data_IF_003049641972
#
_entry.id   IF_003049641972
#
_cell.length_a   1.000
_cell.length_b   1.000
_cell.length_c   1.000
_cell.angle_alpha   90.00
_cell.angle_beta   90.00
_cell.angle_gamma   90.00
#
_symmetry.space_group_name_H-M   'P 1'
#
loop_
_entity.id
_entity.type
_entity.pdbx_description
1 polymer ?
#
# COMPACT_ATOMS: atom_id res chain seq x y z
N UNK A 1 6.90 26.24 -12.75
CA UNK A 1 5.54 25.89 -12.51
C UNK A 1 5.77 24.58 -11.41
N UNK A 2 5.48 24.71 -10.03
CA UNK A 2 6.07 23.38 -9.19
C UNK A 2 4.94 22.38 -8.83
N UNK A 3 3.67 22.59 -10.16
CA UNK A 3 2.62 21.91 -9.75
C UNK A 3 2.60 20.16 -9.04
N UNK A 4 3.96 19.72 -8.95
CA UNK A 4 4.24 18.79 -9.20
C UNK A 4 5.34 18.33 -7.44
N UNK A 5 5.80 19.17 -7.38
CA UNK A 5 6.52 18.81 -6.07
C UNK A 5 5.66 18.34 -4.84
N UNK A 6 6.54 16.96 -4.20
CA UNK A 6 5.97 16.54 -2.94
C UNK A 6 4.92 15.51 -3.32
N UNK A 7 4.70 15.06 -4.20
CA UNK A 7 3.03 13.90 -4.68
C UNK A 7 3.46 12.36 -3.61
N UNK A 8 4.47 12.55 -3.42
CA UNK A 8 4.85 11.12 -2.59
C UNK A 8 3.91 11.26 -1.01
N UNK A 9 3.27 10.13 -0.64
CA UNK A 9 2.48 9.83 0.53
C UNK A 9 2.50 8.17 0.58
N UNK A 10 1.87 8.26 2.15
CA UNK A 10 1.83 6.85 2.25
C UNK A 10 0.62 6.67 3.37
N UNK A 11 -0.32 6.31 3.37
CA UNK A 11 -1.56 5.62 4.70
C UNK A 11 -0.81 5.24 5.57
N UNK A 12 -0.91 5.96 7.24
CA UNK A 12 -0.72 5.32 8.44
C UNK A 12 -1.68 3.59 8.61
N UNK A 13 -2.49 3.34 8.20
CA UNK A 13 -3.13 2.25 8.29
C UNK A 13 -4.20 2.33 6.67
N UNK A 14 -4.02 1.08 6.45
CA UNK A 14 -4.58 0.70 5.18
C UNK A 14 -5.70 -0.29 4.90
N UNK A 15 -6.26 -1.20 6.17
CA UNK A 15 -7.57 -1.88 6.34
C UNK A 15 -7.79 -1.64 8.00
N UNK A 16 -9.23 -2.01 8.00
CA UNK A 16 -9.62 -2.37 9.31
C UNK A 16 -10.85 -2.82 9.09
N UNK A 17 -11.60 -2.77 10.59
CA UNK A 17 -13.41 -3.52 10.22
C UNK A 17 -14.03 -2.60 9.48
N UNK A 18 -14.33 -3.59 8.16
CA UNK A 18 -15.62 -3.52 6.84
C UNK A 18 -14.96 -2.41 6.05
N UNK A 19 -13.56 -1.89 5.87
CA UNK A 19 -12.45 -1.32 5.37
C UNK A 19 -11.19 -1.58 4.54
N UNK A 20 -11.13 -1.17 3.52
CA UNK A 20 -9.73 -1.51 2.75
C UNK A 20 -9.30 -0.72 1.61
N UNK A 21 -7.89 0.03 2.03
CA UNK A 21 -7.39 1.14 0.58
C UNK A 21 -6.57 0.07 -0.16
N UNK A 22 -6.70 0.14 -1.29
CA UNK A 22 -6.10 -0.09 -2.91
C UNK A 22 -5.40 0.96 -3.13
N UNK A 23 -4.20 0.56 -4.28
CA UNK A 23 -3.89 1.83 -4.91
C UNK A 23 -3.40 2.85 -4.61
N UNK A 24 -3.21 3.92 -5.45
CA UNK A 24 -3.32 5.29 -4.36
C UNK A 24 -3.83 5.71 -2.97
N UNK A 25 -5.08 5.07 -2.92
CA UNK A 25 -5.68 5.37 -1.91
C UNK A 25 -4.80 4.87 -0.94
N UNK A 26 -3.94 3.93 -0.84
CA UNK A 26 -3.24 3.46 0.17
C UNK A 26 -1.55 4.37 0.40
N UNK A 27 -1.72 4.61 -0.87
CA UNK A 27 -0.23 5.72 -1.09
C UNK A 27 0.32 5.91 -2.74
N UNK A 28 1.39 6.74 -2.49
CA UNK A 28 2.00 7.19 -3.77
C UNK A 28 2.91 7.12 -3.68
N UNK A 29 4.11 6.48 -4.73
CA UNK A 29 5.73 6.57 -4.68
C UNK A 29 5.86 7.71 -5.95
N UNK A 30 6.79 8.09 -5.80
CA UNK A 30 7.24 8.70 -7.53
C UNK A 30 7.32 8.07 -8.07
N UNK A 31 6.90 8.53 -9.75
CA UNK A 31 6.79 7.97 -10.77
C UNK A 31 8.01 7.65 -11.47
N UNK A 32 8.81 8.27 -10.89
CA UNK A 32 10.29 8.32 -11.93
C UNK A 32 10.77 6.02 -12.19
N UNK A 33 10.25 5.36 -11.80
CA UNK A 33 10.25 3.87 -12.24
C UNK A 33 8.98 3.58 -12.73
N UNK A 34 8.14 4.41 -13.06
CA UNK A 34 6.93 3.81 -13.44
C UNK A 34 6.08 2.54 -11.80
N UNK A 35 6.23 2.61 -10.68
CA UNK A 35 5.57 1.98 -10.25
C UNK A 35 4.16 1.95 -9.82
N UNK A 36 3.32 2.25 -10.15
CA UNK A 36 2.04 2.95 -10.24
C UNK A 36 1.39 1.26 -10.25
N UNK A 37 0.92 1.07 -10.89
CA UNK A 37 0.69 -0.19 -11.56
C UNK A 37 0.94 -1.48 -11.08
N UNK A 38 2.29 -1.66 -10.52
CA UNK A 38 2.80 -2.99 -9.38
C UNK A 38 2.16 -2.55 -7.85
N UNK A 39 2.17 -1.45 -7.76
CA UNK A 39 1.65 -1.05 -6.11
C UNK A 39 0.42 -1.30 -6.06
N UNK A 40 -0.35 -0.91 -7.10
CA UNK A 40 -1.47 -0.88 -7.27
C UNK A 40 -2.48 -2.54 -7.35
N UNK A 41 -1.50 -3.29 -8.17
CA UNK A 41 -1.49 -4.77 -8.23
C UNK A 41 -1.20 -5.46 -6.68
N UNK A 42 -0.22 -4.88 -5.92
CA UNK A 42 0.32 -5.56 -5.04
C UNK A 42 -1.10 -5.42 -3.99
N UNK A 43 -1.34 -4.34 -3.63
CA UNK A 43 -2.12 -4.08 -2.33
C UNK A 43 -3.87 -4.16 -2.90
N UNK A 44 -4.55 -4.86 -3.88
CA UNK A 44 -5.51 -4.92 -4.59
C UNK A 44 -5.31 -6.95 -4.39
N UNK A 45 -4.20 -7.17 -4.16
CA UNK A 45 -3.92 -8.59 -4.51
C UNK A 45 -4.80 -8.94 -3.38
N UNK A 46 -3.31 -8.24 -2.36
CA UNK A 46 -3.51 -8.49 -0.77
C UNK A 46 -4.91 -8.43 -0.10
N UNK A 47 -5.73 -7.44 -0.54
CA UNK A 47 -7.44 -6.65 0.17
C UNK A 47 -8.21 -7.81 -0.63
N UNK A 48 -7.76 -8.49 -1.51
CA UNK A 48 -9.19 -9.53 -2.16
C UNK A 48 -8.14 -11.12 -1.51
N UNK A 49 -7.57 -11.52 -1.37
CA UNK A 49 -7.29 -12.54 -0.62
C UNK A 49 -7.74 -12.20 1.15
N UNK A 50 -7.15 -11.06 1.98
CA UNK A 50 -8.30 -11.19 2.70
C UNK A 50 -9.78 -10.69 2.37
N UNK A 51 -10.46 -10.42 1.56
CA UNK A 51 -11.80 -10.56 1.58
C UNK A 51 -12.35 -11.65 1.17
N UNK A 52 -11.50 -12.71 0.58
CA UNK A 52 -12.09 -13.65 0.00
C UNK A 52 -12.04 -14.75 1.49
N UNK A 53 -11.44 -14.81 1.93
CA UNK A 53 -11.08 -15.29 3.48
C UNK A 53 -12.25 -14.86 4.95
N UNK A 54 -12.30 -13.28 4.62
CA UNK A 54 -13.60 -12.86 5.15
C UNK A 54 -14.61 -13.33 5.03
N UNK A 55 -15.32 -12.98 4.06
CA UNK A 55 -17.03 -13.47 3.48
C UNK A 55 -16.82 -15.60 3.21
N UNK A 56 -15.67 -15.96 3.36
CA UNK A 56 -15.46 -17.07 3.86
C UNK A 56 -16.13 -18.03 5.05
N UNK A 57 -16.10 -16.89 6.24
CA UNK A 57 -16.05 -16.76 7.63
C UNK A 57 -14.51 -17.15 8.15
N UNK A 58 -13.48 -16.77 7.52
CA UNK A 58 -12.28 -16.93 8.67
C UNK A 58 -12.29 -15.85 9.27
N UNK A 59 -11.76 -16.01 10.34
CA UNK A 59 -11.37 -14.92 11.40
C UNK A 59 -9.85 -13.91 10.55
N UNK A 60 -10.34 -13.21 10.40
CA UNK A 60 -8.91 -12.43 9.23
C UNK A 60 -8.19 -11.18 10.25
N UNK A 61 -8.72 -11.20 11.66
CA UNK A 61 -8.43 -10.08 12.49
C UNK A 61 -6.48 -10.15 12.75
N UNK A 62 -6.32 -10.98 12.37
CA UNK A 62 -4.48 -11.37 13.02
C UNK A 62 -3.82 -10.83 11.55
N UNK A 63 -4.67 -11.30 10.47
CA UNK A 63 -4.20 -11.06 9.16
C UNK A 63 -3.93 -9.36 8.71
N UNK A 64 -5.33 -9.10 9.13
CA UNK A 64 -5.54 -7.29 9.18
C UNK A 64 -4.79 -6.60 9.69
N UNK A 65 -4.22 -6.87 11.00
CA UNK A 65 -3.39 -6.16 11.73
C UNK A 65 -1.67 -6.51 11.40
N UNK A 66 -1.42 -7.58 10.97
CA UNK A 66 -0.20 -7.74 10.37
C UNK A 66 -0.47 -6.87 8.55
N UNK A 67 -1.25 -6.42 7.91
CA UNK A 67 -1.29 -6.23 6.86
C UNK A 67 -0.99 -4.34 7.11
N UNK A 68 -1.48 -4.27 8.01
CA UNK A 68 -1.35 -3.07 8.74
C UNK A 68 0.50 -2.83 9.07
N UNK A 69 0.80 -3.91 9.66
CA UNK A 69 2.20 -3.68 10.02
C UNK A 69 3.16 -3.77 8.57
N UNK A 70 3.17 -4.25 8.07
CA UNK A 70 3.91 -4.59 6.97
C UNK A 70 3.72 -3.53 5.57
N UNK A 71 2.77 -3.17 5.89
CA UNK A 71 2.73 -1.60 4.18
C UNK A 71 3.60 -0.90 4.93
N UNK A 72 4.01 0.06 5.84
CA UNK A 72 4.04 1.13 6.03
C UNK A 72 5.88 0.85 5.32
N UNK A 73 6.54 -0.97 6.36
CA UNK A 73 7.34 -1.27 5.98
C UNK A 73 7.81 -1.37 4.13
N UNK A 74 7.02 -1.90 3.74
CA UNK A 74 7.00 -2.49 2.39
C UNK A 74 6.92 -1.29 1.52
N UNK A 75 6.30 -0.27 1.91
CA UNK A 75 6.77 1.12 1.69
C UNK A 75 8.13 1.81 1.48
N UNK A 76 7.91 1.88 2.89
CA UNK A 76 10.04 2.21 2.91
C UNK A 76 10.70 1.69 2.44
N UNK A 77 10.50 0.51 2.41
CA UNK A 77 11.84 -0.51 2.00
C UNK A 77 11.65 -0.11 0.12
N UNK A 78 10.82 0.11 -0.49
CA UNK A 78 10.69 0.60 -2.12
C UNK A 78 11.15 1.90 -2.15
N UNK A 79 11.07 3.03 -0.83
CA UNK A 79 11.48 4.16 -1.33
C UNK A 79 13.02 4.24 -0.96
N UNK A 80 13.80 3.97 0.19
CA UNK A 80 14.85 3.95 0.42
C UNK A 80 15.81 3.29 -0.45
N UNK A 81 15.16 1.99 -0.84
CA UNK A 81 15.98 1.18 -2.04
C UNK A 81 15.89 1.90 -3.24
N UNK A 82 14.99 2.38 -3.93
CA UNK A 82 15.05 3.00 -5.08
C UNK A 82 14.88 4.32 -5.62
N UNK A 83 14.75 5.08 -4.61
CA UNK A 83 14.32 6.63 -4.60
C UNK A 83 15.38 7.58 -3.96
N UNK A 84 15.53 7.08 -2.58
CA UNK A 84 16.23 8.04 -1.67
C UNK A 84 17.50 8.43 -2.07
N UNK A 85 18.26 9.44 -2.30
CA UNK A 85 19.69 9.67 -2.87
C UNK A 85 19.54 9.46 -4.55
N UNK A 86 18.72 9.25 -5.37
CA UNK A 86 18.81 8.83 -6.69
C UNK A 86 18.60 10.25 -7.77
N UNK A 87 18.10 10.79 -7.18
CA UNK A 87 17.95 12.18 -7.86
C UNK A 87 18.04 13.55 -6.87
#
# INVERSE_FOLDING_TARGET
MHAYSALAYQSEKVCGNGWAAVGDAAGFIDPLYSPGLDFCSYTSHVVADLLARSVSGEDVSSLVDYYNEQYPLMYRGWFESLYKDKY
#
